data_IF_359138756745
#
_entry.id   IF_359138756745
#
_cell.length_a   1.000
_cell.length_b   1.000
_cell.length_c   1.000
_cell.angle_alpha   90.00
_cell.angle_beta   90.00
_cell.angle_gamma   90.00
#
_symmetry.space_group_name_H-M   'P 1'
#
loop_
_entity.id
_entity.type
_entity.pdbx_description
1 polymer ?
#
# COMPACT_ATOMS: atom_id res chain seq x y z
N UNK A 1 17.43 49.78 22.93
CA UNK A 1 18.69 49.41 23.91
C UNK A 1 18.17 48.00 24.64
N UNK A 2 18.66 46.38 24.13
CA UNK A 2 17.78 45.34 24.05
C UNK A 2 18.32 44.27 25.37
N UNK A 3 16.98 43.15 24.55
CA UNK A 3 17.40 41.96 25.55
C UNK A 3 17.17 40.95 24.10
N UNK A 4 17.67 40.32 23.90
CA UNK A 4 17.80 39.52 22.48
C UNK A 4 18.41 38.42 23.41
N UNK A 5 16.88 37.48 23.51
CA UNK A 5 17.25 36.22 23.54
C UNK A 5 16.05 34.95 22.74
N UNK A 6 16.22 34.79 21.62
CA UNK A 6 16.96 33.69 21.23
C UNK A 6 16.25 32.38 20.46
N UNK A 7 15.07 32.47 20.02
CA UNK A 7 14.61 31.40 19.41
C UNK A 7 15.61 30.63 18.41
N UNK A 8 15.94 29.99 18.89
CA UNK A 8 16.69 28.66 18.01
C UNK A 8 15.95 28.27 17.06
N UNK A 9 15.58 28.29 16.14
CA UNK A 9 15.41 28.18 15.18
C UNK A 9 15.93 27.04 14.51
N UNK A 10 16.29 25.79 15.12
CA UNK A 10 16.88 24.78 14.58
C UNK A 10 16.58 23.50 13.59
N UNK A 11 16.83 24.26 12.55
CA UNK A 11 16.25 23.25 11.10
C UNK A 11 16.75 22.00 11.14
N UNK A 12 16.34 21.23 11.56
CA UNK A 12 17.04 20.15 11.72
C UNK A 12 15.91 19.50 10.35
N UNK A 13 16.46 19.70 9.07
CA UNK A 13 15.63 19.20 8.11
C UNK A 13 16.22 17.48 8.05
N UNK A 14 14.59 17.01 8.49
CA UNK A 14 14.76 15.78 8.47
C UNK A 14 13.19 15.46 7.94
N UNK A 15 13.11 14.91 6.53
CA UNK A 15 11.89 14.53 5.60
C UNK A 15 10.68 14.95 6.03
N UNK A 16 10.23 16.32 6.20
CA UNK A 16 8.75 16.97 5.81
C UNK A 16 7.86 16.84 7.36
N UNK A 17 8.61 16.51 8.39
CA UNK A 17 7.49 16.85 9.50
C UNK A 17 7.56 18.06 9.95
N UNK A 18 6.49 18.93 10.46
CA UNK A 18 6.04 20.12 11.17
C UNK A 18 5.83 19.38 12.04
N UNK A 19 6.78 19.62 13.50
CA UNK A 19 6.64 19.38 14.78
C UNK A 19 6.40 20.93 15.78
N UNK A 20 4.81 21.15 15.82
CA UNK A 20 4.51 22.06 16.85
C UNK A 20 4.85 21.72 18.31
N UNK A 21 5.74 22.42 18.93
CA UNK A 21 5.73 22.26 19.97
C UNK A 21 5.34 23.34 20.93
N UNK A 22 4.09 23.45 21.27
CA UNK A 22 3.72 24.08 22.20
C UNK A 22 4.25 23.81 23.80
N UNK A 23 4.86 24.61 24.57
CA UNK A 23 5.41 24.68 25.35
C UNK A 23 4.62 24.84 26.86
N UNK A 24 3.27 25.13 26.59
CA UNK A 24 2.77 25.17 27.69
C UNK A 24 1.55 23.87 28.25
N UNK A 25 1.41 22.94 27.34
CA UNK A 25 0.62 21.65 27.91
C UNK A 25 1.16 20.53 27.45
N UNK A 26 2.81 20.52 26.99
CA UNK A 26 3.11 19.13 26.52
C UNK A 26 2.27 18.09 25.24
N UNK A 27 1.45 18.50 24.56
CA UNK A 27 0.99 18.07 23.90
C UNK A 27 1.65 17.83 22.16
N UNK A 28 2.25 16.53 21.99
CA UNK A 28 2.82 16.50 20.63
C UNK A 28 1.65 16.27 19.57
N UNK A 29 1.72 17.67 18.56
CA UNK A 29 0.72 17.43 17.44
C UNK A 29 1.64 16.91 16.41
N UNK A 30 1.09 15.69 16.02
CA UNK A 30 1.63 15.00 14.61
C UNK A 30 0.76 15.52 13.61
N UNK A 31 1.21 16.80 13.21
CA UNK A 31 0.74 16.67 11.56
C UNK A 31 1.55 16.15 10.54
N UNK A 32 1.07 14.97 10.52
CA UNK A 32 1.46 13.98 9.05
C UNK A 32 0.68 14.52 8.14
N UNK A 33 1.35 14.81 7.01
CA UNK A 33 1.62 14.44 6.10
C UNK A 33 0.44 13.33 4.47
N UNK A 34 -0.05 12.74 5.80
CA UNK A 34 -0.65 11.33 5.57
C UNK A 34 -2.23 11.38 4.12
N UNK A 35 -2.64 12.49 4.68
CA UNK A 35 -3.79 13.26 4.04
C UNK A 35 -3.53 12.32 3.02
N UNK A 36 -2.37 13.42 2.25
CA UNK A 36 -2.18 13.30 0.97
C UNK A 36 -1.49 12.11 0.24
N UNK A 37 -1.99 11.15 0.53
CA UNK A 37 -1.76 9.84 0.00
C UNK A 37 -2.98 9.24 -0.61
N UNK A 38 -4.09 9.38 0.30
CA UNK A 38 -5.22 8.95 -0.02
C UNK A 38 -5.89 10.03 -1.19
N UNK A 39 -5.52 10.68 -1.46
CA UNK A 39 -6.02 11.66 -2.54
C UNK A 39 -5.18 11.30 -3.73
N UNK A 40 -4.15 10.77 -4.03
CA UNK A 40 -3.36 11.09 -5.16
C UNK A 40 -4.26 10.34 -6.37
N UNK A 41 -4.65 11.15 -7.64
CA UNK A 41 -5.44 10.92 -8.91
C UNK A 41 -4.48 10.34 -9.64
N UNK A 42 -5.22 9.14 -10.00
CA UNK A 42 -4.33 8.17 -10.68
C UNK A 42 -3.36 8.74 -12.18
N UNK A 43 -2.10 8.87 -12.45
CA UNK A 43 -1.48 9.30 -13.11
C UNK A 43 -2.10 8.48 -15.05
N UNK A 44 -2.93 9.22 -15.32
CA UNK A 44 -3.04 9.73 -16.90
C UNK A 44 -4.59 8.98 -17.25
N UNK A 45 -5.06 9.80 -17.05
CA UNK A 45 -6.77 9.84 -18.27
C UNK A 45 -7.24 9.10 -19.52
N UNK A 46 -6.01 8.70 -20.09
CA UNK A 46 -5.92 7.80 -21.64
C UNK A 46 -6.67 7.06 -21.46
N UNK A 47 -7.71 6.63 -22.17
CA UNK A 47 -9.07 5.03 -22.04
C UNK A 47 -7.89 4.15 -22.59
N UNK A 48 -7.54 3.36 -21.22
CA UNK A 48 -6.87 2.37 -21.78
C UNK A 48 -7.65 1.10 -21.79
N UNK A 49 -7.58 0.44 -22.96
CA UNK A 49 -8.34 -0.98 -23.04
C UNK A 49 -7.94 -1.79 -22.42
N UNK A 50 -9.04 -2.80 -21.81
CA UNK A 50 -8.74 -3.92 -20.94
C UNK A 50 -7.57 -4.98 -21.67
N UNK A 51 -8.11 -5.07 -22.69
CA UNK A 51 -6.79 -6.27 -23.43
C UNK A 51 -5.67 -5.98 -23.67
N UNK A 52 -5.50 -4.29 -23.84
CA UNK A 52 -4.02 -4.18 -23.79
C UNK A 52 -3.19 -4.44 -22.45
N UNK A 53 -3.89 -3.91 -21.55
CA UNK A 53 -3.81 -4.00 -20.31
C UNK A 53 -3.46 -5.54 -19.88
N UNK A 54 -4.21 -6.05 -20.16
CA UNK A 54 -4.01 -7.93 -20.10
C UNK A 54 -2.85 -8.28 -21.16
N UNK A 55 -2.52 -7.86 -21.97
CA UNK A 55 -0.94 -8.44 -22.73
C UNK A 55 -0.43 -7.78 -22.18
N UNK A 56 -0.09 -6.60 -21.59
CA UNK A 56 1.05 -6.01 -20.70
C UNK A 56 1.53 -6.87 -19.88
N UNK A 57 0.67 -7.21 -18.59
CA UNK A 57 0.44 -8.16 -17.34
C UNK A 57 1.39 -9.39 -17.71
N UNK A 58 0.33 -10.14 -18.78
CA UNK A 58 0.79 -11.61 -19.89
C UNK A 58 2.20 -11.09 -20.29
N UNK A 59 2.75 -10.71 -20.80
CA UNK A 59 4.21 -9.91 -21.50
C UNK A 59 5.19 -10.05 -20.29
N UNK A 60 4.80 -9.65 -18.90
CA UNK A 60 5.84 -9.88 -17.66
C UNK A 60 6.61 -11.37 -17.50
N UNK A 61 7.91 -10.89 -16.84
CA UNK A 61 8.68 -12.66 -16.75
C UNK A 61 8.12 -12.44 -15.53
N UNK A 62 7.66 -14.27 -15.41
CA UNK A 62 6.87 -14.72 -14.04
C UNK A 62 7.41 -16.52 -13.59
N UNK A 63 7.66 -16.12 -12.39
CA UNK A 63 7.74 -17.80 -12.13
C UNK A 63 6.61 -18.64 -11.29
N UNK A 64 5.91 -19.42 -11.34
CA UNK A 64 4.64 -20.23 -11.42
C UNK A 64 4.87 -20.80 -9.84
N UNK A 65 4.92 -20.13 -8.77
CA UNK A 65 4.89 -20.60 -7.49
C UNK A 65 3.45 -20.92 -6.78
N UNK A 66 2.65 -20.28 -7.26
CA UNK A 66 1.61 -19.75 -6.54
C UNK A 66 0.34 -21.08 -7.10
N UNK A 67 -0.86 -21.48 -6.60
CA UNK A 67 -2.04 -21.79 -7.09
C UNK A 67 -2.79 -21.19 -7.13
N UNK A 68 -3.00 -20.97 -8.24
CA UNK A 68 -4.33 -19.81 -8.81
C UNK A 68 -5.05 -20.34 -9.98
N UNK A 69 -6.81 -19.65 -10.15
CA UNK A 69 -7.32 -19.07 -9.07
C UNK A 69 -7.45 -19.10 -7.98
N UNK A 70 -7.55 -18.25 -6.87
CA UNK A 70 -7.72 -18.50 -5.65
C UNK A 70 -9.47 -18.14 -5.51
N UNK A 71 -9.69 -18.73 -4.52
CA UNK A 71 -11.84 -18.60 -4.74
C UNK A 71 -11.93 -17.65 -4.02
N UNK A 72 -13.59 -17.18 -3.90
CA UNK A 72 -13.78 -16.03 -3.58
C UNK A 72 -15.25 -16.77 -2.71
N UNK A 73 -15.35 -16.59 -1.44
CA UNK A 73 -15.85 -17.20 -0.35
C UNK A 73 -16.80 -16.13 -0.21
N UNK A 74 -18.10 -16.93 -0.51
CA UNK A 74 -19.57 -15.75 0.46
C UNK A 74 -19.90 -16.30 1.80
N UNK A 75 -19.62 -14.83 2.84
CA UNK A 75 -19.69 -14.76 4.06
C UNK A 75 -21.17 -14.44 4.40
N UNK A 76 -21.82 -15.63 4.52
CA UNK A 76 -23.39 -15.53 5.06
C UNK A 76 -23.52 -14.82 6.18
N UNK A 77 -23.25 -15.45 7.19
CA UNK A 77 -22.81 -15.18 8.93
C UNK A 77 -22.28 -13.32 8.95
N UNK A 78 -21.35 -13.34 8.20
CA UNK A 78 -20.88 -11.62 8.70
C UNK A 78 -21.87 -10.75 8.06
N UNK A 79 -22.36 -11.26 6.83
CA UNK A 79 -23.55 -10.12 6.09
C UNK A 79 -24.91 -10.01 6.97
N UNK A 80 -25.09 -11.12 7.80
CA UNK A 80 -26.54 -11.25 8.73
C UNK A 80 -25.98 -10.51 9.77
N UNK A 81 -24.60 -10.71 10.46
CA UNK A 81 -24.36 -9.23 11.52
C UNK A 81 -24.21 -7.90 11.08
N UNK A 82 -24.08 -7.78 9.68
CA UNK A 82 -23.87 -6.72 8.85
C UNK A 82 -25.21 -5.72 8.46
N UNK A 83 -26.27 -6.80 9.11
CA UNK A 83 -27.28 -6.01 8.41
C UNK A 83 -27.82 -6.40 7.15
N UNK A 84 -27.34 -6.96 6.11
CA UNK A 84 -27.61 -7.16 5.16
C UNK A 84 -26.23 -7.04 3.83
N UNK A 85 -25.77 -6.39 3.68
CA UNK A 85 -24.64 -6.42 2.73
C UNK A 85 -24.07 -7.85 2.01
N UNK A 86 -23.81 -8.02 0.93
CA UNK A 86 -23.67 -9.08 0.41
C UNK A 86 -21.75 -9.36 0.64
N UNK A 87 -21.14 -10.16 1.90
CA UNK A 87 -19.74 -9.76 1.46
C UNK A 87 -19.44 -11.22 1.30
N UNK A 88 -18.26 -10.49 0.58
CA UNK A 88 -17.10 -11.78 0.13
C UNK A 88 -16.14 -11.99 0.56
N UNK A 89 -14.85 -12.70 0.35
CA UNK A 89 -13.58 -12.79 0.95
C UNK A 89 -13.02 -13.43 -0.23
N UNK A 90 -12.13 -12.76 -1.24
CA UNK A 90 -10.83 -13.33 -1.76
C UNK A 90 -9.74 -14.47 -0.91
N UNK A 91 -9.83 -15.47 -0.85
CA UNK A 91 -9.26 -16.21 -0.34
C UNK A 91 -7.44 -16.28 -0.71
N UNK A 92 -6.59 -15.19 -0.62
CA UNK A 92 -5.09 -15.22 -1.21
C UNK A 92 -4.72 -15.40 0.04
N UNK A 93 -5.05 -16.15 0.83
CA UNK A 93 -4.26 -16.98 1.94
C UNK A 93 -3.52 -18.73 1.16
N UNK A 94 -5.10 -18.63 0.05
CA UNK A 94 -4.89 -20.37 -0.17
C UNK A 94 -4.14 -20.63 -1.90
N UNK A 95 -3.26 -19.46 -1.66
CA UNK A 95 -2.11 -19.47 -2.85
C UNK A 95 -0.84 -20.27 -2.73
N UNK A 96 -0.90 -21.35 -1.83
CA UNK A 96 -0.18 -23.09 -1.49
C UNK A 96 1.46 -22.66 -1.25
N UNK A 97 1.84 -21.44 -1.58
CA UNK A 97 3.57 -21.06 -1.08
C UNK A 97 3.27 -21.23 0.46
N UNK A 98 4.29 -21.79 1.14
CA UNK A 98 4.22 -21.22 2.47
C UNK A 98 3.51 -20.63 3.38
N UNK A 99 2.52 -21.53 3.48
CA UNK A 99 1.00 -21.12 3.80
C UNK A 99 0.42 -19.77 3.34
N UNK A 100 0.68 -19.75 2.26
CA UNK A 100 0.00 -18.63 1.33
C UNK A 100 0.08 -17.26 1.40
N UNK A 101 -0.78 -16.53 0.99
CA UNK A 101 -0.98 -15.07 1.08
C UNK A 101 -0.73 -13.91 -0.34
N UNK A 102 -1.24 -12.65 0.23
CA UNK A 102 -0.92 -11.88 -1.28
C UNK A 102 0.36 -11.82 -1.38
N UNK A 103 1.84 -11.72 -1.08
CA UNK A 103 2.88 -11.12 -0.91
C UNK A 103 3.44 -12.48 -1.99
N UNK A 104 3.18 -13.39 -1.88
CA UNK A 104 3.22 -14.69 -2.92
C UNK A 104 3.03 -14.04 -4.22
N UNK A 105 2.33 -13.77 -4.70
CA UNK A 105 1.57 -13.36 -6.18
C UNK A 105 2.88 -12.48 -6.79
N UNK A 106 3.34 -11.51 -5.94
CA UNK A 106 4.12 -9.94 -5.86
C UNK A 106 6.08 -11.26 -6.04
N UNK A 107 5.92 -12.19 -5.35
CA UNK A 107 7.38 -12.87 -5.72
C UNK A 107 7.39 -13.59 -6.57
N UNK A 108 6.74 -13.81 -7.43
CA UNK A 108 6.48 -14.35 -8.86
C UNK A 108 7.31 -13.82 -9.67
N UNK A 109 7.22 -12.37 -9.60
CA UNK A 109 8.00 -11.72 -10.50
C UNK A 109 8.92 -11.22 -10.50
N UNK A 110 9.60 -10.84 -8.98
CA UNK A 110 10.64 -10.48 -8.21
C UNK A 110 11.58 -11.74 -8.45
N UNK A 111 11.11 -12.67 -8.49
CA UNK A 111 11.84 -13.73 -8.66
C UNK A 111 12.36 -13.97 -10.02
N UNK A 112 11.65 -13.98 -11.19
CA UNK A 112 11.81 -13.63 -12.23
C UNK A 112 13.10 -12.77 -12.50
N UNK A 113 12.36 -12.07 -11.95
CA UNK A 113 13.73 -10.36 -12.42
C UNK A 113 14.65 -10.61 -11.56
N UNK A 114 14.93 -11.32 -10.74
CA UNK A 114 16.68 -11.19 -10.08
C UNK A 114 17.35 -12.52 -10.99
N UNK A 115 16.65 -13.60 -11.09
CA UNK A 115 17.02 -14.92 -12.02
C UNK A 115 17.61 -14.32 -13.22
N UNK A 116 16.57 -13.25 -14.03
CA UNK A 116 17.08 -12.92 -15.17
C UNK A 116 18.74 -11.58 -14.70
N UNK A 117 18.70 -10.83 -13.82
CA UNK A 117 20.30 -10.25 -13.17
C UNK A 117 20.84 -11.45 -12.82
N UNK A 118 20.81 -12.76 -12.82
CA UNK A 118 22.00 -13.97 -12.38
C UNK A 118 22.30 -13.81 -10.94
N UNK A 119 21.07 -13.71 -10.00
CA UNK A 119 21.14 -13.54 -8.57
C UNK A 119 20.42 -14.53 -8.11
#
# INVERSE_FOLDING_TARGET
VPFFLGVALGQIVAAGCWLLVDGFTGTVAIACSFTKFITQQPKGDEPVDIQTIQHAIDALPRHHLTNLPTPLAACPRLSAELGGPRIWIKRDDMTGLAFGGNKSRYLEFTLAEATAQGC
#
